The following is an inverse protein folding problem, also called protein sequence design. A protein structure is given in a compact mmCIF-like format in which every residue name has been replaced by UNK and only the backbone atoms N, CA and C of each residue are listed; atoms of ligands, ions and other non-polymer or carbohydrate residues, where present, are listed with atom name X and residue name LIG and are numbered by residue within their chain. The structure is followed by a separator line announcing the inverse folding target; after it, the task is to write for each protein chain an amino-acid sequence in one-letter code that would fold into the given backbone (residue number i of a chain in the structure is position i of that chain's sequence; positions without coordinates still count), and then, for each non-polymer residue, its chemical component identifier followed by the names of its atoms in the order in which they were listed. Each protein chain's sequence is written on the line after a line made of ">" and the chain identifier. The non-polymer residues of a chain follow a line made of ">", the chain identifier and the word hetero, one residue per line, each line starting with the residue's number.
data_IF_946322699477
#
_entry.id   IF_946322699477
#
_cell.length_a   1.000
_cell.length_b   1.000
_cell.length_c   1.000
_cell.angle_alpha   90.00
_cell.angle_beta   90.00
_cell.angle_gamma   90.00
#
_symmetry.space_group_name_H-M   'P 1'
#
loop_
_entity.id
_entity.type
_entity.pdbx_description
1 polymer ?
#
# COMPACT_ATOMS: atom_id res chain seq x y z
N UNK A 1 40.45 -8.33 35.29
CA UNK A 1 39.96 -9.14 33.57
C UNK A 1 40.61 -8.28 31.97
N UNK A 2 41.74 -9.14 31.61
CA UNK A 2 42.49 -8.35 30.43
C UNK A 2 41.57 -8.50 29.10
N UNK A 3 40.99 -7.60 28.61
CA UNK A 3 40.70 -7.54 27.49
C UNK A 3 41.47 -6.87 26.71
N UNK A 4 42.66 -7.59 26.50
CA UNK A 4 43.87 -7.05 25.34
C UNK A 4 43.66 -8.35 24.44
N UNK A 5 42.87 -7.73 22.77
CA UNK A 5 43.35 -8.14 22.11
C UNK A 5 42.65 -7.28 20.84
N UNK A 6 43.09 -5.82 20.17
CA UNK A 6 43.29 -5.47 19.23
C UNK A 6 42.82 -6.46 18.42
N UNK A 7 42.02 -5.94 17.54
CA UNK A 7 41.96 -6.64 16.42
C UNK A 7 43.02 -6.82 15.42
N UNK A 8 43.40 -8.03 15.13
CA UNK A 8 44.57 -7.93 14.15
C UNK A 8 44.48 -7.00 12.63
N UNK A 9 45.43 -6.53 12.09
CA UNK A 9 45.29 -5.64 11.11
C UNK A 9 44.20 -6.63 9.86
N UNK A 10 44.06 -7.81 9.61
CA UNK A 10 43.54 -8.84 8.75
C UNK A 10 42.27 -8.62 9.38
N UNK A 11 41.93 -8.93 10.46
CA UNK A 11 40.65 -8.77 11.19
C UNK A 11 39.84 -7.31 10.85
N UNK A 12 40.89 -6.53 11.06
CA UNK A 12 39.94 -5.17 10.46
C UNK A 12 39.61 -4.88 9.13
N UNK A 13 40.90 -5.75 8.49
CA UNK A 13 40.17 -5.59 6.99
C UNK A 13 39.47 -6.27 6.48
N UNK A 14 39.03 -7.56 6.66
CA UNK A 14 37.80 -8.46 6.51
C UNK A 14 36.81 -7.33 7.39
N UNK A 15 36.84 -6.94 8.63
CA UNK A 15 35.18 -6.26 8.96
C UNK A 15 35.08 -4.79 7.61
N UNK A 16 36.49 -4.28 7.51
CA UNK A 16 35.73 -2.93 6.54
C UNK A 16 35.49 -3.66 5.34
N UNK A 17 35.73 -5.01 4.98
CA UNK A 17 35.66 -5.42 3.52
C UNK A 17 34.29 -6.08 3.71
N UNK A 18 33.45 -6.69 5.02
CA UNK A 18 32.03 -7.06 5.00
C UNK A 18 31.17 -5.75 5.05
N UNK A 19 31.83 -4.91 5.51
CA UNK A 19 31.28 -3.13 5.80
C UNK A 19 30.84 -3.07 4.23
N UNK A 20 31.99 -2.93 3.32
CA UNK A 20 31.90 -2.67 2.11
C UNK A 20 31.01 -3.60 1.18
N UNK A 21 31.07 -4.98 1.37
CA UNK A 21 30.14 -5.78 0.64
C UNK A 21 28.95 -5.49 0.91
N UNK A 22 28.58 -4.87 2.28
CA UNK A 22 27.27 -4.82 2.58
C UNK A 22 27.08 -3.85 2.23
N UNK A 23 27.27 -2.47 2.40
CA UNK A 23 27.04 -1.12 1.13
C UNK A 23 27.37 -1.20 0.50
N UNK A 24 27.31 -2.05 -0.78
CA UNK A 24 27.34 -2.45 -1.86
C UNK A 24 26.11 -3.10 -2.41
N UNK A 25 25.47 -4.04 -1.24
CA UNK A 25 24.57 -4.94 -1.66
C UNK A 25 23.53 -4.38 -1.03
N UNK A 26 23.38 -3.05 -0.63
CA UNK A 26 21.76 -2.86 0.14
C UNK A 26 21.43 -2.06 -1.28
N UNK A 27 21.86 -1.55 -2.43
CA UNK A 27 21.55 -0.99 -3.74
C UNK A 27 20.48 -1.90 -4.39
N UNK A 28 19.34 -1.90 -4.12
CA UNK A 28 18.12 -2.53 -5.06
C UNK A 28 17.63 -1.92 -5.59
N UNK A 29 17.73 -2.01 -6.77
CA UNK A 29 16.98 -1.57 -8.31
C UNK A 29 15.63 -2.17 -8.43
N UNK A 30 14.89 -0.94 -8.36
CA UNK A 30 13.66 -1.38 -9.31
C UNK A 30 12.89 -2.61 -8.07
N UNK A 31 13.01 -2.17 -6.91
CA UNK A 31 12.04 -2.26 -5.59
C UNK A 31 10.76 -1.77 -5.68
N UNK A 32 10.10 -2.93 -4.87
CA UNK A 32 8.47 -2.26 -5.04
C UNK A 32 8.43 -1.08 -3.37
N UNK A 33 8.14 0.07 -3.97
CA UNK A 33 7.81 1.26 -3.28
C UNK A 33 9.38 1.91 -3.16
N UNK A 34 10.07 1.83 -4.05
CA UNK A 34 11.58 2.89 -4.06
C UNK A 34 11.01 4.41 -4.46
N UNK A 35 11.74 5.26 -2.80
CA UNK A 35 11.49 6.20 -3.29
C UNK A 35 12.54 7.30 -3.52
N UNK A 36 13.98 6.17 -4.43
CA UNK A 36 14.35 7.03 -4.99
C UNK A 36 14.12 6.75 -6.89
N UNK A 37 13.30 6.27 -7.08
CA UNK A 37 12.74 5.99 -8.53
C UNK A 37 11.75 6.90 -8.69
N UNK A 38 11.44 7.95 -8.62
CA UNK A 38 9.93 8.71 -8.27
C UNK A 38 9.39 8.28 -10.32
N UNK A 39 7.87 7.97 -10.09
CA UNK A 39 7.43 8.09 -11.16
C UNK A 39 5.86 9.05 -11.59
N UNK A 40 5.98 10.20 -11.14
CA UNK A 40 5.26 11.05 -10.78
C UNK A 40 5.97 11.89 -10.58
N UNK A 41 4.97 13.24 -10.99
CA UNK A 41 5.56 14.80 -10.39
C UNK A 41 5.57 15.15 -9.23
N UNK A 42 4.93 15.03 -8.21
CA UNK A 42 4.75 14.94 -6.99
C UNK A 42 6.06 14.17 -6.25
N UNK A 43 6.21 12.58 -7.00
CA UNK A 43 7.38 12.07 -6.22
C UNK A 43 8.69 12.94 -6.57
N UNK A 44 8.58 13.23 -7.63
CA UNK A 44 9.56 13.83 -8.29
C UNK A 44 10.24 15.42 -7.33
N UNK A 45 9.05 16.12 -7.37
CA UNK A 45 9.49 17.22 -6.19
C UNK A 45 10.08 16.83 -4.84
N UNK A 46 9.72 15.76 -4.02
CA UNK A 46 9.88 15.05 -2.83
C UNK A 46 11.72 14.01 -3.40
N UNK A 47 11.66 14.20 -4.18
CA UNK A 47 13.16 13.01 -4.50
C UNK A 47 14.11 14.22 -4.50
N UNK A 48 13.98 15.58 -5.52
CA UNK A 48 14.63 16.52 -5.35
C UNK A 48 14.92 16.94 -3.79
N UNK A 49 14.04 17.35 -2.95
CA UNK A 49 14.30 17.60 -1.81
C UNK A 49 15.40 16.78 -0.98
N UNK A 50 15.19 15.69 -1.24
CA UNK A 50 16.21 14.33 -1.12
C UNK A 50 17.58 14.56 -1.17
N UNK A 51 17.70 14.59 -2.68
CA UNK A 51 19.17 15.01 -2.78
C UNK A 51 19.70 16.30 -2.49
N UNK A 52 19.06 17.33 -1.88
CA UNK A 52 19.50 18.62 -0.85
C UNK A 52 19.83 18.08 0.26
N UNK A 53 18.96 16.75 1.02
CA UNK A 53 19.07 16.38 2.11
C UNK A 53 20.02 15.93 2.83
N UNK A 54 19.97 14.89 2.01
CA UNK A 54 20.72 13.44 2.24
C UNK A 54 22.30 13.85 1.96
N UNK A 55 22.84 14.55 1.37
CA UNK A 55 24.19 14.86 1.26
C UNK A 55 24.62 15.49 2.83
N UNK A 56 23.89 16.67 2.69
CA UNK A 56 23.91 17.10 4.29
C UNK A 56 23.93 16.45 5.09
N UNK A 57 23.10 15.47 5.33
CA UNK A 57 22.99 14.63 6.37
C UNK A 57 24.24 13.65 6.32
N UNK A 58 24.55 13.60 5.51
CA UNK A 58 25.71 11.81 5.15
C UNK A 58 27.12 13.01 5.58
N UNK A 59 27.52 14.31 5.16
CA UNK A 59 28.58 14.67 6.01
C UNK A 59 28.44 15.19 7.48
N UNK A 60 27.36 15.70 7.70
CA UNK A 60 27.00 15.29 9.23
C UNK A 60 27.36 14.06 10.44
N UNK A 61 26.75 13.27 9.63
CA UNK A 61 26.93 11.64 9.82
C UNK A 61 28.57 11.60 10.04
N UNK A 62 29.09 11.62 9.28
CA UNK A 62 30.46 11.51 8.71
C UNK A 62 31.50 11.78 9.96
N UNK A 63 30.91 13.35 10.30
CA UNK A 63 31.95 14.17 11.43
C UNK A 63 31.29 13.64 12.41
N UNK A 64 30.09 13.37 12.92
CA UNK A 64 29.52 12.67 14.20
C UNK A 64 29.88 11.44 14.47
N UNK A 65 29.92 10.74 13.67
CA UNK A 65 30.39 9.13 13.72
C UNK A 65 31.76 8.99 14.04
N UNK A 66 32.71 10.12 13.22
CA UNK A 66 34.09 9.67 13.13
C UNK A 66 34.75 10.74 14.64
N UNK A 67 33.75 11.79 15.39
CA UNK A 67 34.00 12.08 16.23
C UNK A 67 34.29 11.27 17.66
N UNK A 68 32.39 10.52 17.40
CA UNK A 68 32.65 9.34 18.64
C UNK A 68 33.53 8.39 18.62
N UNK A 69 33.57 7.71 17.43
CA UNK A 69 35.21 6.81 17.44
C UNK A 69 36.57 7.26 17.61
N UNK A 70 36.58 8.35 17.27
CA UNK A 70 37.72 9.22 18.01
C UNK A 70 37.92 9.19 19.88
N UNK A 71 36.40 9.75 20.21
CA UNK A 71 36.07 10.21 21.77
C UNK A 71 36.75 8.73 22.66
N UNK A 72 35.88 7.04 22.08
CA UNK A 72 36.12 6.00 22.36
C UNK A 72 37.36 5.43 22.43
N UNK A 73 38.50 6.08 21.37
CA UNK A 73 39.09 5.16 21.57
C UNK A 73 40.33 5.76 21.95
N UNK A 74 40.69 7.46 21.98
CA UNK A 74 41.30 8.40 22.84
C UNK A 74 41.10 8.54 24.26
N UNK A 75 40.17 8.71 24.72
CA UNK A 75 39.92 8.53 26.08
C UNK A 75 39.06 7.83 26.65
N UNK A 76 39.19 6.11 26.20
CA UNK A 76 39.54 5.09 26.88
C UNK A 76 39.54 4.92 28.42
N UNK A 77 39.07 4.38 29.40
CA UNK A 77 39.74 4.13 30.52
C UNK A 77 40.86 3.42 30.72
N UNK A 78 42.11 4.01 30.92
CA UNK A 78 43.53 2.96 31.33
C UNK A 78 43.84 3.57 32.59
N UNK A 79 43.52 3.93 33.38
CA UNK A 79 43.71 3.86 35.29
C UNK A 79 44.65 5.27 34.98
N UNK A 80 43.89 6.55 34.08
CA UNK A 80 44.58 7.76 33.76
C UNK A 80 44.06 8.59 35.19
N UNK A 81 44.71 9.33 35.60
CA UNK A 81 44.47 10.57 36.36
C UNK A 81 42.72 11.19 36.13
N UNK A 82 42.44 11.72 37.02
CA UNK A 82 41.21 12.42 36.66
C UNK A 82 41.11 13.61 35.86
N UNK A 83 41.16 14.03 34.61
CA UNK A 83 41.67 15.44 33.92
C UNK A 83 41.18 16.44 34.44
N UNK A 84 42.37 17.69 34.45
CA UNK A 84 41.91 19.22 34.63
C UNK A 84 40.24 19.50 34.27
N UNK A 85 39.54 19.74 35.40
CA UNK A 85 38.41 20.49 34.69
C UNK A 85 38.15 21.95 33.64
N UNK A 86 37.53 21.81 32.94
CA UNK A 86 37.80 23.10 32.13
C UNK A 86 36.29 23.64 32.23
N UNK A 87 36.13 25.06 32.26
CA UNK A 87 35.17 26.00 32.24
C UNK A 87 34.55 25.80 30.73
N UNK A 88 33.37 26.17 30.00
CA UNK A 88 32.99 26.55 28.92
C UNK A 88 33.55 27.13 27.80
N UNK A 89 33.62 26.71 26.73
CA UNK A 89 34.27 27.60 25.81
C UNK A 89 33.32 28.53 25.06
N UNK A 90 32.56 29.96 25.28
CA UNK A 90 31.48 30.64 24.75
C UNK A 90 31.44 30.76 23.09
N UNK A 91 32.91 30.87 22.63
CA UNK A 91 33.12 31.14 21.35
C UNK A 91 32.14 29.73 20.13
N UNK A 92 33.15 28.27 21.14
CA UNK A 92 32.74 26.93 20.69
C UNK A 92 31.26 26.88 20.95
N UNK A 93 30.62 27.39 22.19
CA UNK A 93 29.22 26.90 21.72
C UNK A 93 28.38 27.51 20.83
N UNK A 94 28.39 28.73 20.97
CA UNK A 94 28.28 29.48 20.18
C UNK A 94 28.06 29.06 18.63
N UNK A 95 29.34 28.85 17.82
CA UNK A 95 29.57 28.16 16.63
C UNK A 95 28.83 26.80 16.79
N UNK A 96 28.93 25.91 18.00
CA UNK A 96 28.45 24.29 17.77
C UNK A 96 27.16 24.90 17.40
N UNK A 97 26.15 25.50 17.46
CA UNK A 97 24.88 25.80 18.00
C UNK A 97 24.54 27.08 16.17
N UNK A 98 25.18 27.93 15.97
CA UNK A 98 24.69 28.76 14.92
C UNK A 98 25.31 27.99 13.35
N UNK A 99 26.29 26.70 13.28
CA UNK A 99 26.44 26.70 12.16
C UNK A 99 25.00 25.24 11.77
N UNK A 100 24.58 24.51 12.75
CA UNK A 100 23.67 23.36 12.68
C UNK A 100 22.51 24.54 12.57
N UNK A 101 21.97 25.50 13.12
CA UNK A 101 20.63 26.52 12.73
C UNK A 101 20.28 27.38 11.62
N UNK A 102 22.06 27.19 10.96
CA UNK A 102 22.16 27.95 9.62
C UNK A 102 21.91 26.39 8.87
N UNK A 103 22.24 25.60 8.62
CA UNK A 103 22.13 24.38 8.04
C UNK A 103 20.53 24.10 8.08
N UNK A 104 20.23 23.96 9.00
CA UNK A 104 18.65 23.76 8.78
C UNK A 104 18.13 24.71 8.55
N UNK A 105 17.92 25.60 8.51
CA UNK A 105 17.38 27.12 8.08
C UNK A 105 17.20 27.01 6.89
N UNK A 106 18.25 26.62 6.36
CA UNK A 106 18.24 26.16 4.81
C UNK A 106 17.46 25.26 3.85
N UNK A 107 17.41 24.09 5.16
CA UNK A 107 16.87 22.88 4.95
C UNK A 107 15.57 23.22 5.06
N UNK A 108 15.35 24.03 6.40
CA UNK A 108 13.69 24.56 6.34
C UNK A 108 13.14 24.95 5.39
N UNK A 109 13.94 26.28 4.62
CA UNK A 109 13.39 27.40 3.38
C UNK A 109 12.69 26.26 2.20
N UNK A 110 14.05 25.14 1.96
CA UNK A 110 13.07 24.00 0.88
C UNK A 110 12.72 23.46 1.22
N UNK A 111 11.90 22.85 2.47
CA UNK A 111 10.80 22.25 2.70
C UNK A 111 9.97 22.46 2.34
N UNK A 112 9.68 24.06 3.05
CA UNK A 112 8.19 24.54 2.89
C UNK A 112 8.17 24.50 1.79
N UNK A 113 8.95 25.50 0.93
CA UNK A 113 8.47 25.27 -0.48
C UNK A 113 7.78 24.13 -1.10
N UNK A 114 8.33 23.17 -0.86
CA UNK A 114 7.96 22.06 -1.32
C UNK A 114 6.75 21.78 -0.82
N UNK A 115 6.32 21.42 0.60
CA UNK A 115 5.22 21.57 1.29
C UNK A 115 3.69 22.49 0.74
N UNK A 116 4.62 23.09 0.31
CA UNK A 116 3.34 24.32 -0.24
C UNK A 116 3.25 24.18 -1.72
N UNK A 117 4.23 24.04 -2.40
CA UNK A 117 4.52 23.08 -4.02
C UNK A 117 3.31 21.64 -4.12
N UNK A 118 3.22 21.09 -2.88
CA UNK A 118 2.22 19.68 -2.87
C UNK A 118 1.33 19.97 -2.72
N UNK A 119 0.74 21.32 -2.14
CA UNK A 119 -0.61 21.31 -1.21
C UNK A 119 -1.13 22.30 -2.09
N UNK A 120 -0.86 23.16 -3.07
CA UNK A 120 -0.90 23.55 -3.85
C UNK A 120 -2.22 23.52 -4.52
N UNK A 121 -3.62 24.32 -4.86
CA UNK A 121 -4.35 23.73 -5.97
C UNK A 121 -4.23 23.60 -6.87
N UNK A 122 -3.85 22.19 -7.82
CA UNK A 122 -4.00 22.32 -8.78
C UNK A 122 -4.94 21.69 -9.86
N UNK A 123 -5.37 22.40 -10.84
CA UNK A 123 -6.44 21.95 -11.79
C UNK A 123 -6.48 20.13 -11.89
N UNK A 124 -7.51 19.82 -11.07
CA UNK A 124 -7.18 18.15 -11.07
C UNK A 124 -8.25 17.72 -12.28
N UNK A 125 -8.11 17.02 -12.69
CA UNK A 125 -9.08 16.39 -14.19
C UNK A 125 -10.11 15.18 -13.26
N UNK A 126 -9.27 14.47 -12.27
CA UNK A 126 -10.53 13.25 -11.74
C UNK A 126 -10.38 13.36 -10.36
N UNK A 127 -11.57 12.46 -9.71
CA UNK A 127 -11.51 12.60 -8.50
C UNK A 127 -12.10 10.92 -8.11
N UNK A 128 -11.18 10.40 -7.31
CA UNK A 128 -11.60 9.17 -6.66
C UNK A 128 -11.44 9.23 -4.88
N UNK A 129 -12.75 9.10 -4.22
CA UNK A 129 -12.52 8.56 -3.04
C UNK A 129 -12.40 7.16 -2.53
N UNK A 130 -11.17 7.53 -1.55
CA UNK A 130 -10.38 6.70 -0.97
C UNK A 130 -10.71 6.45 0.47
N UNK A 131 -11.15 5.22 1.21
CA UNK A 131 -11.50 4.99 2.61
C UNK A 131 -10.74 4.48 2.57
N UNK A 132 -10.03 3.90 4.32
CA UNK A 132 -9.57 3.05 5.09
C UNK A 132 -10.18 2.53 5.68
N UNK A 133 -10.64 1.10 5.82
CA UNK A 133 -11.32 0.30 6.34
C UNK A 133 -10.09 -0.58 7.19
N UNK A 134 -9.83 -1.39 8.63
CA UNK A 134 -9.23 -2.73 9.20
C UNK A 134 -9.55 -3.65 8.04
N UNK A 135 -8.46 -4.49 7.34
CA UNK A 135 -7.28 -3.62 6.71
C UNK A 135 -7.38 -4.22 5.44
N UNK A 136 -7.94 -2.76 4.64
CA UNK A 136 -8.46 -2.95 3.16
C UNK A 136 -8.40 -1.14 2.91
N UNK A 137 -8.14 -0.74 1.53
CA UNK A 137 -8.82 0.49 1.07
C UNK A 137 -9.99 -0.06 0.04
N UNK A 138 -10.87 0.89 0.39
CA UNK A 138 -12.19 1.04 -0.55
C UNK A 138 -11.81 2.48 -1.56
N UNK A 139 -11.86 1.94 -2.68
CA UNK A 139 -12.06 3.05 -4.08
C UNK A 139 -13.44 3.37 -4.72
N UNK A 140 -13.98 4.31 -4.37
CA UNK A 140 -15.17 4.84 -5.20
C UNK A 140 -15.07 5.82 -5.79
N UNK A 141 -15.44 5.93 -7.37
CA UNK A 141 -15.29 6.50 -8.07
C UNK A 141 -16.84 6.95 -8.28
N UNK A 142 -16.81 8.48 -8.27
CA UNK A 142 -17.87 9.12 -8.89
C UNK A 142 -18.47 9.38 -10.03
N UNK A 143 -19.73 9.59 -10.34
CA UNK A 143 -20.03 9.82 -11.91
C UNK A 143 -19.01 11.03 -12.14
N UNK A 144 -18.53 10.70 -13.54
CA UNK A 144 -17.70 11.78 -14.12
C UNK A 144 -17.82 11.61 -15.61
N UNK A 145 -18.55 11.99 -16.13
CA UNK A 145 -18.68 11.90 -17.56
C UNK A 145 -18.16 11.58 -18.55
N UNK A 146 -17.07 12.94 -18.56
CA UNK A 146 -15.96 12.93 -19.09
C UNK A 146 -14.63 11.58 -19.42
N UNK A 147 -15.00 10.81 -18.12
CA UNK A 147 -14.50 9.62 -18.39
C UNK A 147 -14.80 8.26 -18.73
N UNK A 148 -16.23 8.50 -18.93
CA UNK A 148 -17.21 7.65 -19.06
C UNK A 148 -17.83 6.84 -17.82
N UNK A 149 -17.60 7.46 -16.46
CA UNK A 149 -18.18 6.90 -15.70
C UNK A 149 -19.31 7.50 -15.40
N UNK A 150 -20.53 6.63 -15.87
CA UNK A 150 -22.04 6.92 -15.85
C UNK A 150 -22.66 6.42 -14.48
N UNK A 151 -21.99 5.49 -13.59
CA UNK A 151 -22.54 5.34 -12.37
C UNK A 151 -21.55 5.10 -11.65
N UNK A 152 -21.28 4.76 -9.77
CA UNK A 152 -20.61 5.09 -8.88
C UNK A 152 -19.98 3.22 -9.43
N UNK A 153 -18.08 3.40 -9.57
CA UNK A 153 -17.40 2.45 -9.55
C UNK A 153 -17.21 2.33 -7.99
N UNK A 154 -17.52 1.02 -7.19
CA UNK A 154 -16.81 0.99 -6.07
C UNK A 154 -15.77 -0.14 -6.30
N UNK A 155 -14.73 -0.21 -5.72
CA UNK A 155 -13.69 -1.52 -6.30
C UNK A 155 -12.71 -1.16 -5.14
N UNK A 156 -11.87 -2.44 -4.49
CA UNK A 156 -10.86 -2.08 -3.32
C UNK A 156 -9.46 -2.66 -3.97
N UNK A 157 -8.75 -2.60 -3.07
CA UNK A 157 -6.95 -3.34 -2.92
C UNK A 157 -5.92 -2.68 -4.20
N UNK A 158 -7.08 -2.57 -5.88
CA UNK A 158 -6.11 -1.92 -6.56
C UNK A 158 -6.91 -0.18 -6.81
N UNK A 159 -6.48 0.76 -7.05
CA UNK A 159 -6.76 1.97 -6.97
C UNK A 159 -6.52 2.09 -8.93
N UNK A 160 -7.06 1.81 -9.71
CA UNK A 160 -6.76 2.08 -11.55
C UNK A 160 -7.33 3.32 -11.67
N UNK A 161 -6.33 4.63 -12.44
CA UNK A 161 -6.10 5.48 -13.13
C UNK A 161 -5.69 5.84 -14.53
N UNK A 162 -5.98 6.84 -14.93
CA UNK A 162 -5.67 6.95 -16.77
C UNK A 162 -4.33 7.64 -16.06
N UNK A 163 -2.97 7.47 -16.81
CA UNK A 163 -1.71 7.71 -16.94
C UNK A 163 -1.72 8.99 -17.21
N UNK A 164 -1.12 9.98 -16.63
CA UNK A 164 -0.79 11.54 -17.19
C UNK A 164 -2.10 12.29 -17.19
N UNK A 165 -2.45 11.52 -15.82
CA UNK A 165 -3.61 12.40 -15.52
C UNK A 165 -3.89 12.82 -13.83
N UNK A 166 -3.66 14.35 -13.58
CA UNK A 166 -3.99 14.71 -12.12
C UNK A 166 -5.38 14.28 -11.53
N UNK A 167 -4.88 13.46 -10.94
CA UNK A 167 -6.01 12.75 -9.97
C UNK A 167 -6.22 13.17 -8.53
N UNK A 168 -7.18 13.70 -8.16
CA UNK A 168 -7.10 14.29 -6.54
C UNK A 168 -8.12 13.29 -6.05
N UNK A 169 -7.52 12.38 -4.92
CA UNK A 169 -7.82 11.07 -3.83
C UNK A 169 -8.24 12.52 -2.54
N UNK A 170 -9.68 11.63 -2.48
CA UNK A 170 -10.57 12.38 -1.38
C UNK A 170 -10.86 11.42 -0.27
N UNK A 171 -9.11 11.35 0.61
CA UNK A 171 -9.04 10.36 1.67
C UNK A 171 -9.96 10.31 2.75
N UNK A 172 -10.18 9.53 3.18
CA UNK A 172 -11.04 8.99 4.61
C UNK A 172 -11.16 7.81 5.06
N UNK A 173 -11.78 7.92 6.34
CA UNK A 173 -11.32 6.42 7.07
C UNK A 173 -12.99 5.94 7.54
N UNK A 174 -13.44 4.59 7.79
CA UNK A 174 -14.33 4.04 8.45
C UNK A 174 -14.18 3.78 10.11
N UNK A 175 -13.19 3.85 10.26
CA UNK A 175 -12.74 3.04 11.78
C UNK A 175 -11.81 3.64 12.52
N UNK A 176 -10.05 3.26 12.43
CA UNK A 176 -9.04 4.12 13.14
C UNK A 176 -7.93 5.36 11.67
N UNK A 177 -7.26 5.62 12.54
CA UNK A 177 -6.27 6.56 11.06
C UNK A 177 -5.84 5.07 10.52
N UNK A 178 -5.77 5.36 9.14
CA UNK A 178 -4.39 4.91 8.13
C UNK A 178 -4.05 6.02 7.67
N UNK A 179 -2.88 5.45 7.12
CA UNK A 179 -2.47 6.93 6.11
C UNK A 179 -2.21 6.12 4.80
N UNK A 180 -3.25 6.62 3.37
CA UNK A 180 -2.34 6.05 2.08
C UNK A 180 -0.89 6.81 1.52
N UNK A 181 -0.38 5.25 0.96
CA UNK A 181 1.23 6.20 0.48
C UNK A 181 1.33 5.18 -0.60
N UNK A 182 1.79 5.51 -1.42
CA UNK A 182 2.66 5.18 -2.68
C UNK A 182 3.73 5.56 -3.07
N UNK A 183 4.92 5.36 -2.81
CA UNK A 183 6.28 5.83 -2.34
C UNK A 183 6.75 6.36 -3.74
N UNK A 184 6.47 6.37 -4.84
CA UNK A 184 6.96 5.70 -6.74
C UNK A 184 6.10 7.69 -6.82
N UNK A 185 4.68 7.49 -6.66
CA UNK A 185 3.84 8.80 -7.25
C UNK A 185 3.63 9.87 -6.29
N UNK A 186 3.95 10.05 -4.81
CA UNK A 186 3.54 11.17 -3.78
C UNK A 186 4.13 11.12 -2.26
N UNK A 187 4.16 11.73 -1.50
CA UNK A 187 4.29 11.39 -0.20
C UNK A 187 2.80 10.76 0.33
N UNK A 188 2.86 10.24 1.79
CA UNK A 188 1.71 9.91 2.19
C UNK A 188 0.71 11.25 2.64
N UNK A 189 -0.57 10.45 3.11
CA UNK A 189 -1.52 11.82 3.60
C UNK A 189 -2.43 10.59 5.00
N UNK A 190 -2.58 11.09 5.69
CA UNK A 190 -3.31 10.39 6.75
C UNK A 190 -5.04 10.26 6.23
N UNK A 191 -5.90 8.88 6.30
CA UNK A 191 -7.15 9.17 6.02
C UNK A 191 -7.62 8.99 7.76
N UNK A 192 -8.24 10.07 8.11
CA UNK A 192 -8.75 9.92 9.49
C UNK A 192 -10.44 10.21 9.58
N UNK A 193 -10.77 9.49 10.04
CA UNK A 193 -12.21 9.26 10.91
C UNK A 193 -12.96 10.58 10.89
N UNK A 194 -14.36 10.68 9.79
CA UNK A 194 -14.97 11.79 9.95
C UNK A 194 -14.46 13.22 9.69
N UNK A 195 -12.94 13.22 8.54
CA UNK A 195 -12.47 14.10 7.87
C UNK A 195 -12.23 13.50 6.36
N UNK A 196 -12.22 14.28 5.52
CA UNK A 196 -11.52 14.21 4.28
C UNK A 196 -10.11 14.95 4.12
N UNK A 197 -9.08 14.62 3.94
CA UNK A 197 -7.72 14.67 3.17
C UNK A 197 -7.74 14.60 1.65
N UNK A 198 -6.89 15.50 1.26
CA UNK A 198 -6.54 15.72 -0.27
C UNK A 198 -5.61 15.02 -0.98
N UNK A 199 -5.20 13.80 -1.44
CA UNK A 199 -3.87 13.73 -2.16
C UNK A 199 -3.87 13.71 -3.37
N UNK A 200 -2.76 14.91 -3.98
CA UNK A 200 -2.64 14.53 -5.49
C UNK A 200 -1.83 13.92 -5.79
N UNK A 201 -2.12 13.10 -6.94
CA UNK A 201 -1.47 11.63 -7.48
C UNK A 201 -1.80 12.14 -9.06
N UNK A 202 -0.43 11.45 -9.52
CA UNK A 202 -0.06 11.40 -11.16
C UNK A 202 0.44 10.16 -11.72
N UNK A 203 0.63 9.83 -12.19
CA UNK A 203 1.64 8.28 -12.98
C UNK A 203 2.28 9.30 -14.39
N UNK A 204 3.86 9.10 -14.39
CA UNK A 204 4.14 9.59 -15.78
C UNK A 204 3.89 8.36 -16.45
N UNK A 205 3.23 7.22 -16.62
CA UNK A 205 3.82 5.80 -17.28
C UNK A 205 2.55 4.92 -16.99
N UNK A 206 1.81 4.08 -17.67
CA UNK A 206 1.39 3.19 -17.17
C UNK A 206 1.74 1.99 -16.75
N UNK A 207 1.66 1.29 -15.55
CA UNK A 207 2.00 0.54 -14.81
C UNK A 207 1.28 0.43 -13.15
N UNK A 208 2.30 -1.14 -12.57
CA UNK A 208 1.81 -1.13 -11.02
C UNK A 208 2.62 -0.44 -10.03
N UNK A 209 2.01 0.48 -9.14
CA UNK A 209 2.31 1.10 -8.06
C UNK A 209 1.99 0.67 -6.85
N UNK A 210 3.31 -0.25 -6.16
CA UNK A 210 3.01 -0.59 -4.52
C UNK A 210 2.94 0.27 -3.95
N UNK A 211 2.35 0.13 -3.02
CA UNK A 211 1.40 1.36 -1.96
C UNK A 211 1.62 -0.05 -0.21
N UNK A 212 1.54 0.89 0.73
CA UNK A 212 0.94 0.25 2.33
C UNK A 212 0.40 1.69 2.75
N UNK A 213 0.02 1.26 3.92
CA UNK A 213 -0.89 2.03 4.79
C UNK A 213 0.75 1.94 5.42
N UNK A 214 0.92 3.61 6.27
CA UNK A 214 1.90 3.89 6.83
C UNK A 214 1.52 4.74 7.92
N UNK A 215 0.10 4.16 8.28
CA UNK A 215 -0.17 4.55 10.10
C UNK A 215 -0.46 3.78 10.64
N UNK A 216 0.01 3.23 11.88
CA UNK A 216 -0.88 1.92 12.91
C UNK A 216 -1.66 2.02 13.08
N UNK A 217 -2.60 1.18 12.33
CA UNK A 217 -4.23 1.01 12.48
C UNK A 217 -4.49 -0.45 13.17
N UNK A 218 -3.50 -1.22 13.90
CA UNK A 218 -3.78 -2.04 14.21
C UNK A 218 -3.40 -3.81 13.81
N UNK A 219 -3.90 -4.52 14.44
CA UNK A 219 -3.33 -5.93 14.68
C UNK A 219 -2.69 -6.35 12.84
N UNK A 220 -3.33 -6.06 11.93
CA UNK A 220 -3.00 -6.26 10.84
C UNK A 220 -2.54 -5.63 9.32
N UNK A 221 -1.81 -4.21 10.22
CA UNK A 221 -1.14 -3.20 9.83
C UNK A 221 -0.06 -3.34 8.84
N UNK A 222 0.49 -4.27 8.95
CA UNK A 222 1.78 -4.33 7.74
C UNK A 222 1.43 -4.90 7.04
N UNK A 223 0.39 -5.67 6.69
CA UNK A 223 -0.85 -6.59 5.99
C UNK A 223 -1.73 -5.46 4.99
N UNK A 224 -1.49 -4.60 5.22
CA UNK A 224 -2.55 -3.40 4.66
C UNK A 224 -1.77 -2.65 3.66
N UNK A 225 -1.79 -3.04 2.29
CA UNK A 225 -1.46 -2.73 0.98
C UNK A 225 -2.28 -2.12 -0.01
N UNK A 226 -1.99 -1.83 -0.82
CA UNK A 226 -2.33 -1.23 -2.18
C UNK A 226 -1.82 -1.19 -3.33
N UNK A 227 -2.16 -1.47 -4.62
CA UNK A 227 -1.51 -0.80 -5.80
C UNK A 227 -2.46 0.14 -6.44
N UNK A 228 -1.79 1.22 -7.19
CA UNK A 228 -1.30 1.86 -8.19
C UNK A 228 -2.02 1.41 -9.93
N UNK A 229 -2.98 1.17 -10.16
CA UNK A 229 -2.69 0.43 -11.79
C UNK A 229 -2.81 2.06 -12.49
N UNK A 230 -1.91 2.37 -13.16
CA UNK A 230 -2.02 3.60 -14.02
C UNK A 230 -2.29 2.86 -15.15
N UNK A 231 -2.90 3.37 -16.71
CA UNK A 231 -3.57 2.82 -17.63
C UNK A 231 -3.43 3.76 -18.36
N UNK A 232 -3.46 3.19 -19.80
CA UNK A 232 -3.47 4.49 -21.25
C UNK A 232 -4.57 4.53 -20.37
N UNK A 233 -5.12 6.17 -21.35
CA UNK A 233 -6.29 6.65 -21.57
C UNK A 233 -7.50 5.70 -22.08
N UNK A 234 -7.30 5.00 -22.63
CA UNK A 234 -7.73 3.93 -23.99
C UNK A 234 -8.16 2.78 -23.09
N UNK A 235 -7.08 2.39 -22.40
CA UNK A 235 -7.28 1.31 -21.45
C UNK A 235 -8.19 1.43 -20.15
N UNK A 236 -7.52 3.04 -19.94
CA UNK A 236 -8.65 2.83 -18.70
C UNK A 236 -10.29 3.13 -19.42
N UNK A 237 -10.27 4.04 -20.34
CA UNK A 237 -11.73 3.61 -20.66
C UNK A 237 -12.25 3.03 -21.04
N UNK A 238 -11.66 1.52 -21.81
CA UNK A 238 -11.85 -0.15 -21.62
C UNK A 238 -12.02 -0.47 -20.06
N UNK A 239 -11.01 -0.29 -19.13
CA UNK A 239 -11.64 -0.89 -17.73
C UNK A 239 -13.10 0.04 -16.91
N UNK A 240 -13.16 1.39 -17.54
CA UNK A 240 -14.39 1.72 -17.07
C UNK A 240 -15.45 1.01 -17.48
N UNK A 241 -15.93 0.74 -18.86
CA UNK A 241 -16.62 0.18 -20.06
C UNK A 241 -16.94 -1.72 -19.11
N UNK A 242 -16.09 -2.15 -18.78
CA UNK A 242 -16.09 -3.28 -17.90
C UNK A 242 -16.47 -3.41 -16.83
N UNK A 243 -16.19 -2.34 -15.71
CA UNK A 243 -16.40 -2.11 -15.04
C UNK A 243 -18.09 -1.62 -14.76
N UNK A 244 -18.48 -1.29 -15.59
CA UNK A 244 -20.30 -1.16 -15.61
C UNK A 244 -20.89 -1.52 -16.78
N UNK A 245 -20.04 -2.88 -16.62
CA UNK A 245 -20.62 -4.03 -17.93
C UNK A 245 -21.46 -4.80 -16.51
N UNK A 246 -23.19 -5.26 -17.34
CA UNK A 246 -24.10 -5.69 -16.02
C UNK A 246 -23.24 -6.90 -15.68
N UNK A 247 -23.90 -7.54 -14.73
CA UNK A 247 -23.83 -8.95 -14.24
C UNK A 247 -24.40 -9.57 -14.72
N UNK A 248 -23.19 -10.85 -15.04
CA UNK A 248 -23.97 -11.98 -16.42
C UNK A 248 -23.98 -13.54 -15.38
N UNK A 249 -24.96 -13.55 -14.32
CA UNK A 249 -25.18 -15.29 -14.00
C UNK A 249 -24.60 -16.06 -14.72
N UNK A 250 -24.06 -17.21 -13.88
CA UNK A 250 -23.38 -18.67 -14.42
C UNK A 250 -24.72 -18.69 -15.46
N UNK A 251 -24.27 -20.25 -16.22
CA UNK A 251 -24.84 -20.61 -16.84
C UNK A 251 -25.92 -22.26 -16.07
N UNK A 252 -27.03 -22.01 -16.30
CA UNK A 252 -27.46 -22.93 -14.96
C UNK A 252 -26.69 -24.44 -15.77
N UNK A 253 -26.98 -25.50 -14.12
CA UNK A 253 -26.22 -26.72 -14.04
C UNK A 253 -24.37 -26.75 -14.14
N UNK A 254 -24.06 -25.61 -13.69
CA UNK A 254 -22.95 -25.58 -13.84
C UNK A 254 -22.43 -25.32 -12.38
N UNK A 255 -20.91 -25.85 -11.76
CA UNK A 255 -20.24 -25.41 -10.98
C UNK A 255 -20.77 -24.26 -10.04
N UNK A 256 -20.22 -23.15 -11.24
CA UNK A 256 -20.10 -21.89 -10.94
C UNK A 256 -21.84 -21.24 -10.56
N UNK A 257 -22.58 -21.82 -11.02
CA UNK A 257 -24.47 -21.70 -10.31
C UNK A 257 -24.02 -22.05 -9.36
N UNK A 258 -23.83 -23.26 -8.83
CA UNK A 258 -24.16 -23.69 -7.28
C UNK A 258 -23.04 -22.69 -6.66
N UNK A 259 -21.81 -22.52 -7.10
CA UNK A 259 -21.30 -21.42 -6.12
C UNK A 259 -22.23 -20.28 -6.06
N UNK A 260 -22.51 -19.78 -6.94
CA UNK A 260 -23.34 -18.38 -6.64
C UNK A 260 -24.50 -18.66 -5.36
N UNK A 261 -25.15 -19.60 -5.35
CA UNK A 261 -25.96 -20.20 -4.12
C UNK A 261 -25.16 -19.93 -3.45
N UNK A 262 -24.08 -20.64 -3.21
CA UNK A 262 -23.12 -20.44 -1.78
C UNK A 262 -22.89 -19.37 -1.64
N UNK A 263 -22.19 -18.14 -2.62
CA UNK A 263 -22.14 -16.88 -1.92
C UNK A 263 -23.34 -16.18 -1.95
N UNK A 264 -24.41 -16.55 -2.53
CA UNK A 264 -26.00 -15.94 -2.05
C UNK A 264 -26.21 -16.04 -0.44
N UNK A 265 -26.01 -17.38 0.37
CA UNK A 265 -26.04 -17.59 1.38
C UNK A 265 -25.08 -17.31 2.35
N UNK A 266 -23.68 -17.00 1.76
CA UNK A 266 -22.87 -16.98 2.91
C UNK A 266 -22.12 -15.69 2.90
N UNK A 267 -21.40 -15.03 1.80
CA UNK A 267 -20.90 -14.23 1.60
C UNK A 267 -21.49 -12.98 1.03
N UNK A 268 -22.65 -12.82 0.73
CA UNK A 268 -23.94 -11.30 0.39
C UNK A 268 -23.61 -10.71 1.84
N UNK A 269 -23.85 -11.01 3.01
CA UNK A 269 -23.91 -10.80 4.12
C UNK A 269 -22.97 -9.46 4.58
N UNK A 270 -21.53 -9.61 4.21
CA UNK A 270 -20.44 -8.67 4.07
C UNK A 270 -20.12 -8.26 3.00
N UNK A 271 -19.81 -8.35 1.72
CA UNK A 271 -19.58 -8.53 0.08
C UNK A 271 -20.58 -8.29 -0.85
N UNK A 272 -20.55 -7.58 -1.56
CA UNK A 272 -21.70 -7.40 -2.49
C UNK A 272 -20.72 -7.16 -3.74
N UNK A 273 -22.21 -7.69 -4.87
CA UNK A 273 -21.08 -7.73 -6.28
C UNK A 273 -22.74 -7.36 -6.79
N UNK A 274 -22.37 -6.04 -7.75
CA UNK A 274 -23.27 -5.16 -8.60
C UNK A 274 -24.42 -5.94 -9.36
N UNK A 275 -25.79 -6.21 -9.34
CA UNK A 275 -26.08 -6.63 -10.77
C UNK A 275 -26.32 -8.36 -10.01
N UNK A 276 -25.86 -8.98 -8.95
CA UNK A 276 -26.30 -10.08 -8.24
C UNK A 276 -28.07 -9.85 -7.72
N UNK A 277 -28.55 -10.91 -7.85
CA UNK A 277 -30.26 -11.32 -7.70
C UNK A 277 -30.34 -12.52 -6.57
N UNK A 278 -30.87 -12.21 -6.18
CA UNK A 278 -31.85 -13.84 -5.33
C UNK A 278 -32.76 -14.25 -6.39
N UNK A 279 -32.83 -15.59 -5.92
CA UNK A 279 -34.32 -16.62 -6.61
C UNK A 279 -35.07 -15.43 -7.28
N UNK A 280 -35.90 -14.75 -6.19
CA UNK A 280 -37.40 -14.19 -6.20
C UNK A 280 -36.79 -12.90 -7.13
N UNK A 281 -35.82 -12.82 -7.68
CA UNK A 281 -35.56 -11.35 -8.64
C UNK A 281 -35.37 -10.20 -7.82
N UNK A 282 -35.00 -10.32 -6.48
CA UNK A 282 -34.72 -9.38 -5.62
C UNK A 282 -33.07 -9.03 -5.68
N UNK A 283 -32.59 -7.47 -5.31
CA UNK A 283 -31.29 -7.43 -5.13
C UNK A 283 -30.65 -8.23 -3.85
N UNK A 284 -29.38 -9.26 -3.90
CA UNK A 284 -28.55 -9.45 -3.17
C UNK A 284 -27.67 -9.09 -2.09
N UNK A 285 -28.39 -8.21 -1.43
CA UNK A 285 -28.17 -7.15 -0.57
C UNK A 285 -28.40 -7.44 0.83
N UNK A 286 -27.75 -7.50 1.73
CA UNK A 286 -28.17 -7.72 3.32
C UNK A 286 -28.13 -6.38 3.96
N UNK A 287 -29.30 -6.41 4.85
CA UNK A 287 -29.84 -5.07 5.52
C UNK A 287 -28.72 -5.17 6.46
N UNK A 288 -28.15 -3.99 7.11
CA UNK A 288 -27.64 -3.66 7.98
C UNK A 288 -28.07 -4.44 9.16
N UNK A 289 -27.39 -4.85 9.92
CA UNK A 289 -27.83 -5.48 11.24
C UNK A 289 -26.37 -5.69 12.55
N UNK A 290 -26.65 -5.67 12.99
CA UNK A 290 -25.46 -5.01 14.40
C UNK A 290 -24.64 -4.62 13.57
N UNK A 291 -23.88 -5.86 13.20
CA UNK A 291 -22.49 -5.84 13.01
C UNK A 291 -21.72 -6.04 11.91
N UNK A 292 -22.80 -6.45 10.82
CA UNK A 292 -22.77 -7.40 10.11
C UNK A 292 -23.78 -6.67 8.51
N UNK A 293 -23.15 -5.80 7.35
CA UNK A 293 -24.16 -5.86 6.39
C UNK A 293 -23.24 -5.50 5.31
N UNK A 294 -24.15 -5.51 4.18
CA UNK A 294 -23.74 -5.92 2.49
C UNK A 294 -22.63 -4.43 2.63
N UNK A 295 -21.46 -4.65 2.29
CA UNK A 295 -20.30 -3.25 2.12
C UNK A 295 -19.35 -2.97 3.04
N UNK A 296 -19.78 -3.90 4.32
CA UNK A 296 -18.57 -3.91 5.38
C UNK A 296 -17.14 -4.73 4.87
N UNK A 297 -17.36 -5.22 3.84
CA UNK A 297 -16.73 -5.80 3.38
C UNK A 297 -16.18 -5.20 1.50
N UNK A 298 -14.76 -5.84 1.36
CA UNK A 298 -14.77 -5.23 -0.16
C UNK A 298 -15.66 -5.60 -1.19
N UNK A 299 -15.94 -5.21 -1.68
CA UNK A 299 -17.37 -5.17 -3.27
C UNK A 299 -16.08 -5.90 -4.03
N UNK A 300 -16.99 -7.12 -4.31
CA UNK A 300 -16.77 -7.99 -5.42
C UNK A 300 -16.56 -8.20 -6.69
N UNK A 301 -17.66 -6.85 -7.38
CA UNK A 301 -17.94 -6.80 -8.48
C UNK A 301 -16.79 -7.12 -9.51
N UNK A 302 -16.37 -7.49 -10.52
CA UNK A 302 -15.69 -7.53 -11.87
C UNK A 302 -13.95 -8.46 -10.68
N UNK A 303 -14.17 -8.94 -9.93
CA UNK A 303 -13.13 -9.39 -8.93
C UNK A 303 -11.65 -10.24 -9.84
N UNK A 304 -12.44 -10.83 -10.65
CA UNK A 304 -11.05 -11.16 -11.34
C UNK A 304 -10.56 -10.47 -12.10
N UNK A 305 -10.77 -9.20 -12.74
CA UNK A 305 -10.04 -8.10 -13.03
C UNK A 305 -8.75 -7.55 -12.29
N UNK A 306 -8.30 -8.12 -10.67
CA UNK A 306 -7.86 -7.92 -9.65
C UNK A 306 -6.41 -8.72 -10.17
N UNK A 307 -5.53 -8.03 -9.74
CA UNK A 307 -4.09 -9.04 -9.30
C UNK A 307 -3.78 -9.50 -8.00
N UNK A 308 -4.83 -8.58 -7.11
CA UNK A 308 -4.15 -8.86 -5.56
C UNK A 308 -6.09 -8.98 -5.10
N UNK A 309 -5.60 -9.83 -3.81
CA UNK A 309 -6.92 -9.64 -2.75
C UNK A 309 -6.11 -9.56 -1.15
N UNK A 310 -7.46 -9.69 0.18
CA UNK A 310 -7.03 -9.35 0.94
C UNK A 310 -6.18 -8.27 1.07
N UNK A 311 -6.37 -7.18 1.26
CA UNK A 311 -5.93 -5.85 1.26
C UNK A 311 -4.52 -6.03 0.55
N UNK A 312 -4.35 -6.88 -0.63
CA UNK A 312 -3.46 -6.72 -1.51
C UNK A 312 -2.32 -7.25 -0.44
N UNK A 313 -2.61 -7.99 0.14
CA UNK A 313 -1.87 -8.67 1.03
C UNK A 313 -1.36 -10.39 -0.04
N UNK A 314 -2.47 -10.43 -0.83
CA UNK A 314 -2.40 -11.97 -1.56
C UNK A 314 -2.32 -11.49 -2.61
N UNK A 315 -1.39 -12.36 -3.97
CA UNK A 315 -1.53 -12.33 -4.83
C UNK A 315 -2.68 -12.95 -5.89
N UNK A 316 -3.20 -12.56 -6.03
CA UNK A 316 -4.70 -13.33 -6.97
C UNK A 316 -4.32 -14.33 -7.72
N UNK A 317 -3.51 -13.53 -9.34
CA UNK A 317 -2.41 -14.48 -10.21
C UNK A 317 -1.03 -15.14 -9.57
N UNK A 318 -0.72 -16.43 -10.50
CA UNK A 318 0.28 -17.06 -10.17
C UNK A 318 1.46 -16.26 -10.35
N UNK A 319 2.51 -16.92 -10.04
CA UNK A 319 3.67 -15.96 -10.32
C UNK A 319 4.25 -16.18 -11.57
N UNK A 320 3.58 -16.95 -12.45
CA UNK A 320 3.86 -17.16 -14.10
C UNK A 320 3.09 -15.50 -14.65
N UNK A 321 1.87 -15.48 -14.80
CA UNK A 321 1.35 -14.67 -15.05
C UNK A 321 1.57 -12.80 -14.04
N UNK A 322 1.71 -13.56 -13.17
CA UNK A 322 2.10 -12.03 -12.59
C UNK A 322 3.70 -11.41 -13.09
N UNK A 323 4.63 -12.44 -13.46
CA UNK A 323 5.91 -11.98 -14.22
C UNK A 323 5.25 -11.15 -15.49
N UNK A 324 4.84 -11.74 -16.44
CA UNK A 324 4.15 -11.23 -17.73
C UNK A 324 3.52 -10.06 -17.42
N UNK A 325 2.59 -9.79 -16.67
CA UNK A 325 1.97 -8.15 -16.69
C UNK A 325 2.94 -7.64 -16.06
N UNK A 326 3.54 -7.91 -14.75
CA UNK A 326 4.77 -6.75 -13.75
C UNK A 326 5.93 -6.58 -15.13
N UNK A 327 6.07 -7.71 -16.09
CA UNK A 327 7.36 -7.47 -16.58
C UNK A 327 6.95 -6.48 -18.01
N UNK A 328 5.37 -6.21 -18.45
CA UNK A 328 5.55 -5.79 -19.78
C UNK A 328 5.75 -4.23 -20.05
N UNK A 329 6.02 -3.94 -21.16
CA UNK A 329 6.05 -2.99 -21.58
C UNK A 329 5.23 -1.87 -21.01
N UNK A 330 5.14 -0.49 -20.94
CA UNK A 330 4.19 0.39 -21.13
C UNK A 330 3.04 0.42 -21.67
N UNK A 331 3.45 -0.04 -22.96
CA UNK A 331 2.55 -0.12 -24.32
C UNK A 331 1.34 -1.18 -24.46
N UNK A 332 2.14 -2.45 -23.72
CA UNK A 332 1.65 -3.78 -23.81
C UNK A 332 0.59 -4.14 -21.99
N UNK A 333 1.34 -3.13 -21.37
CA UNK A 333 0.63 -3.43 -19.99
C UNK A 333 -0.76 -3.70 -19.78
N UNK A 334 -1.82 -2.30 -20.00
CA UNK A 334 -2.98 -2.12 -20.26
C UNK A 334 -3.38 -3.47 -20.85
N UNK A 335 -3.22 -4.43 -22.00
CA UNK A 335 -4.11 -4.94 -22.65
C UNK A 335 -4.01 -6.50 -22.06
N UNK A 336 -2.81 -6.51 -21.30
CA UNK A 336 -1.93 -8.00 -20.25
C UNK A 336 -2.73 -7.63 -18.97
N UNK A 337 -2.79 -6.12 -18.54
CA UNK A 337 -3.72 -6.66 -17.33
C UNK A 337 -5.21 -6.47 -17.05
N UNK A 338 -6.14 -6.05 -18.62
CA UNK A 338 -7.70 -5.85 -18.98
C UNK A 338 -7.83 -6.96 -18.82
N UNK A 339 -6.59 -8.17 -19.42
CA UNK A 339 -7.13 -9.85 -20.11
C UNK A 339 -7.66 -10.54 -18.29
N UNK A 340 -7.83 -9.88 -17.25
CA UNK A 340 -7.64 -10.29 -16.26
C UNK A 340 -6.95 -11.95 -15.60
N UNK A 341 -7.73 -11.87 -14.41
CA UNK A 341 -7.51 -13.35 -14.24
C UNK A 341 -8.20 -14.50 -14.40
N UNK A 342 -7.56 -15.30 -15.31
CA UNK A 342 -8.05 -17.01 -16.29
C UNK A 342 -7.75 -17.62 -14.71
N UNK A 343 -8.37 -18.52 -15.37
CA UNK A 343 -8.64 -20.31 -14.71
C UNK A 343 -6.96 -20.76 -14.68
N UNK A 344 -6.29 -20.84 -15.85
CA UNK A 344 -5.02 -20.82 -15.59
C UNK A 344 -3.64 -19.83 -14.79
N UNK A 345 -4.07 -18.50 -14.74
CA UNK A 345 -3.68 -17.61 -13.95
C UNK A 345 -3.78 -17.62 -12.82
N UNK A 346 -4.96 -18.26 -12.54
CA UNK A 346 -5.54 -17.89 -11.25
C UNK A 346 -4.39 -18.75 -9.92
N UNK A 347 -4.35 -18.03 -8.63
CA UNK A 347 -3.50 -18.56 -7.30
C UNK A 347 -4.25 -19.34 -6.88
N UNK A 348 -4.60 -20.33 -7.46
CA UNK A 348 -5.79 -21.29 -6.61
C UNK A 348 -5.08 -21.72 -5.21
N UNK A 349 -4.04 -21.83 -5.24
CA UNK A 349 -3.67 -21.94 -3.46
C UNK A 349 -3.74 -21.17 -2.60
N UNK A 350 -3.63 -19.90 -2.71
CA UNK A 350 -3.84 -18.26 -1.51
C UNK A 350 -4.79 -18.14 -1.83
N UNK A 351 -6.22 -18.35 -2.60
CA UNK A 351 -7.53 -18.23 -2.85
C UNK A 351 -8.38 -19.39 -1.79
N UNK A 352 -7.92 -20.51 -2.27
CA UNK A 352 -8.51 -21.56 -1.46
C UNK A 352 -8.34 -21.35 -0.47
N UNK A 353 -7.01 -21.17 0.66
CA UNK A 353 -6.54 -20.89 1.69
C UNK A 353 -7.30 -20.01 2.47
N UNK A 354 -7.81 -18.67 1.81
CA UNK A 354 -8.24 -17.85 2.27
C UNK A 354 -9.79 -18.00 2.80
N UNK A 355 -9.84 -18.39 2.03
CA UNK A 355 -11.38 -18.80 1.83
C UNK A 355 -11.90 -20.47 2.51
N UNK A 356 -11.07 -20.82 3.00
CA UNK A 356 -10.98 -22.33 4.09
C UNK A 356 -11.20 -21.62 5.32
N UNK A 357 -9.35 -20.52 5.81
CA UNK A 357 -9.83 -19.86 6.81
C UNK A 357 -8.96 -18.89 6.85
N UNK A 358 -9.44 -17.32 6.57
CA UNK A 358 -9.10 -16.46 6.67
C UNK A 358 -8.32 -15.91 7.38
N UNK A 359 -8.90 -16.02 9.06
CA UNK A 359 -8.08 -15.32 9.77
C UNK A 359 -6.61 -16.20 10.24
N UNK A 360 -6.64 -17.54 9.88
CA UNK A 360 -5.53 -18.37 9.89
C UNK A 360 -4.12 -18.09 9.21
N UNK A 361 -4.46 -17.17 8.41
CA UNK A 361 -3.59 -16.73 7.03
C UNK A 361 -3.03 -15.17 7.29
N UNK A 362 -4.28 -14.35 7.68
CA UNK A 362 -4.36 -12.79 8.11
C UNK A 362 -4.45 -12.57 9.10
N UNK A 363 -3.94 -12.08 10.35
CA UNK A 363 -4.69 -11.78 12.36
C UNK A 363 -5.61 -10.52 11.61
N UNK A 364 -6.62 -10.57 11.88
CA UNK A 364 -7.69 -10.07 11.93
C UNK A 364 -8.77 -10.23 13.19
N UNK A 365 -9.58 -9.31 13.69
CA UNK A 365 -10.45 -9.14 14.54
C UNK A 365 -11.72 -9.52 14.23
N UNK A 366 -11.71 -11.03 14.12
CA UNK A 366 -12.75 -11.91 13.53
C UNK A 366 -13.30 -12.74 13.79
N UNK A 367 -12.77 -13.06 15.42
CA UNK A 367 -13.46 -14.03 16.02
C UNK A 367 -14.34 -13.16 17.01
N UNK A 368 -15.79 -13.96 17.87
CA UNK A 368 -16.66 -12.82 19.14
C UNK A 368 -15.61 -12.44 20.31
N UNK A 369 -15.04 -13.54 20.48
CA UNK A 369 -13.48 -13.37 21.62
C UNK A 369 -12.68 -11.90 21.63
N UNK A 370 -12.46 -11.49 20.05
CA UNK A 370 -11.68 -10.06 19.90
C UNK A 370 -12.20 -8.81 19.59
N UNK A 371 -13.58 -9.15 20.18
CA UNK A 371 -14.54 -7.92 18.93
C UNK A 371 -14.39 -6.50 19.88
N UNK A 372 -14.07 -7.22 21.25
CA UNK A 372 -13.91 -6.18 22.57
C UNK A 372 -13.46 -4.45 21.84
N UNK A 373 -12.05 -4.39 21.41
CA UNK A 373 -11.43 -3.08 20.69
C UNK A 373 -12.12 -2.73 19.68
N UNK A 374 -13.19 -3.00 18.87
CA UNK A 374 -13.83 -2.96 18.09
C UNK A 374 -15.25 -2.21 17.80
N UNK A 375 -15.71 -2.08 20.03
CA UNK A 375 -16.98 -1.61 19.32
C UNK A 375 -17.68 -3.17 19.36
N UNK A 376 -17.59 -4.39 19.43
CA UNK A 376 -18.37 -5.46 18.90
C UNK A 376 -18.38 -5.71 17.80
N UNK A 377 -17.75 -4.89 16.70
CA UNK A 377 -17.43 -5.06 15.11
C UNK A 377 -16.59 -5.86 14.36
N UNK A 378 -17.38 -6.90 13.57
CA UNK A 378 -15.98 -7.62 13.21
C UNK A 378 -15.24 -6.85 12.09
N UNK A 379 -13.78 -7.25 12.31
CA UNK A 379 -12.86 -6.51 11.35
C UNK A 379 -12.23 -7.59 10.75
N UNK A 380 -12.45 -8.24 9.17
CA UNK A 380 -12.05 -8.68 8.67
C UNK A 380 -12.95 -10.10 8.25
N UNK A 381 -12.85 -11.11 7.80
CA UNK A 381 -13.65 -12.02 7.20
C UNK A 381 -13.20 -13.64 8.47
N UNK A 382 -14.41 -13.75 8.95
CA UNK A 382 -14.58 -14.88 9.87
C UNK A 382 -14.16 -16.27 9.04
N UNK A 383 -13.78 -17.43 9.90
CA UNK A 383 -13.64 -18.59 9.63
C UNK A 383 -15.14 -19.10 9.71
N UNK A 384 -15.87 -18.99 8.04
CA UNK A 384 -17.45 -19.59 7.48
C UNK A 384 -17.04 -21.15 7.76
N UNK A 385 -16.36 -21.45 8.10
CA UNK A 385 -16.40 -23.11 7.83
C UNK A 385 -16.62 -23.75 6.83
N UNK A 386 -16.23 -23.32 5.63
CA UNK A 386 -16.95 -23.88 4.31
C UNK A 386 -16.07 -25.45 4.40
N UNK A 387 -16.83 -25.96 3.26
CA UNK A 387 -16.27 -27.59 3.11
C UNK A 387 -15.58 -27.10 1.72
N UNK A 388 -14.74 -28.49 1.05
CA UNK A 388 -13.71 -28.17 0.35
C UNK A 388 -15.03 -28.20 -0.95
N UNK A 389 -15.88 -28.65 -0.89
CA UNK A 389 -16.87 -28.83 -1.99
C UNK A 389 -17.54 -27.44 -2.21
N UNK A 390 -17.96 -26.93 -0.81
CA UNK A 390 -18.22 -25.14 -1.34
C UNK A 390 -16.73 -24.14 -1.40
N UNK A 391 -15.80 -24.78 -1.65
CA UNK A 391 -15.02 -24.23 -1.62
C UNK A 391 -14.61 -24.03 -3.24
N UNK A 392 -14.45 -25.12 -4.03
CA UNK A 392 -14.30 -25.55 -5.16
C UNK A 392 -15.75 -24.95 -6.19
N UNK A 393 -17.15 -25.00 -5.76
CA UNK A 393 -18.04 -24.10 -6.07
C UNK A 393 -17.92 -22.37 -5.69
N UNK A 394 -17.32 -21.98 -5.07
CA UNK A 394 -17.04 -20.74 -4.74
C UNK A 394 -15.62 -20.40 -5.36
N UNK A 395 -15.00 -21.03 -6.08
CA UNK A 395 -13.71 -20.60 -6.78
C UNK A 395 -14.43 -20.62 -8.31
N UNK A 396 -15.04 -21.67 -8.80
CA UNK A 396 -15.46 -21.46 -9.90
C UNK A 396 -16.44 -20.26 -10.37
N UNK A 397 -17.31 -20.10 -9.58
CA UNK A 397 -18.41 -18.87 -9.18
C UNK A 397 -17.47 -17.24 -9.23
N UNK A 398 -16.38 -16.88 -8.32
CA UNK A 398 -15.51 -16.07 -8.69
C UNK A 398 -15.01 -16.03 -9.48
N UNK A 399 -14.46 -16.58 -10.70
CA UNK A 399 -13.83 -16.91 -11.96
C UNK A 399 -14.68 -16.60 -12.95
N UNK A 400 -16.20 -16.19 -12.58
CA UNK A 400 -17.30 -16.05 -13.59
C UNK A 400 -17.11 -14.30 -13.29
N UNK A 401 -16.67 -13.52 -12.21
CA UNK A 401 -16.61 -12.28 -11.97
C UNK A 401 -15.55 -11.43 -12.79
N UNK A 402 -15.90 -11.26 -13.89
CA UNK A 402 -14.81 -10.57 -15.00
C UNK A 402 -15.22 -9.26 -15.55
#
# INVERSE_FOLDING_TARGET
>A
MKINKMLSPRRLAAVAGILGVAFLAGCATNAPQDTWQPKGPNAEKIDNLNWLVFPIAGVVGVIVIGLILYILMRFRDRGQPIPKQTHGKPALEITLTIIPALILSVVGVFTFRAIFELAEDQDTEMIINVTGQQWWWEYDYPIQEQYGITQPIITSGQMVMPAGTKVILRETSRDVIHSFWVPALNGKKDAVPGRIHLLRMEADEPGIYAGQCAEFCGLSHANMRMEVIALSKEDFAAWVQNQLADYKAPAADTLAKQGEEVFLNQCVRCHQVNGLKRADGTPAIAAPEDNVYSGAAPNLTKFMTRNTFAGAMFDLVNNKCRADVWGASATEFGAKYLTGVTEECLNTTKLRAWLRNAPAIKPMYANPEQLEPTDGKYRGMPNLNLTEDDIDKLVAYLLTLR
#
